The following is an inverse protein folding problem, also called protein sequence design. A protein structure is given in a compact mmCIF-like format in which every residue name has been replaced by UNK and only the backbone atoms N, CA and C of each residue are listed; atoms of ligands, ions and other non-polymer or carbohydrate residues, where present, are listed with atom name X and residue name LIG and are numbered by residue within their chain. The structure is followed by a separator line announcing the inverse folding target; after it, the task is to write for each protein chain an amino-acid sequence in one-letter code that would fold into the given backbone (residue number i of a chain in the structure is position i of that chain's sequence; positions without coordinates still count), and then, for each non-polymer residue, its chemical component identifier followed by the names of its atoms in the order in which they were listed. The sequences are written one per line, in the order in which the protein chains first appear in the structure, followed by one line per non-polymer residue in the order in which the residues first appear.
data_IF_316108348303
#
_entry.id   IF_316108348303
#
_cell.length_a   1.000
_cell.length_b   1.000
_cell.length_c   1.000
_cell.angle_alpha   90.00
_cell.angle_beta   90.00
_cell.angle_gamma   90.00
#
_symmetry.space_group_name_H-M   'P 1'
#
loop_
_entity.id
_entity.type
_entity.pdbx_description
1 polymer ?
#
# COMPACT_ATOMS: atom_id res chain seq x y z
N UNK A 1 9.54 10.79 8.40
CA UNK A 1 10.98 10.83 8.40
C UNK A 1 11.46 11.53 9.03
N UNK A 2 12.61 11.77 10.37
CA UNK A 2 12.78 13.05 11.17
C UNK A 2 13.49 14.08 10.44
N UNK A 3 14.61 13.65 9.13
CA UNK A 3 14.91 14.05 8.10
C UNK A 3 14.14 15.46 7.53
N UNK A 4 12.83 15.11 7.73
CA UNK A 4 11.64 15.66 7.14
C UNK A 4 10.65 16.52 7.94
N UNK A 5 11.16 16.47 9.30
CA UNK A 5 9.94 16.91 10.56
C UNK A 5 9.53 18.06 10.41
N UNK A 6 9.96 19.10 9.86
CA UNK A 6 9.95 20.40 9.99
C UNK A 6 10.14 20.78 8.39
N UNK A 7 9.91 20.19 7.09
CA UNK A 7 10.08 20.34 5.87
C UNK A 7 8.71 21.18 5.55
N UNK A 8 8.79 22.17 4.59
CA UNK A 8 7.96 23.00 4.24
C UNK A 8 7.14 22.57 2.26
N UNK A 9 6.02 22.58 2.58
CA UNK A 9 5.39 21.95 1.94
C UNK A 9 4.82 23.30 0.62
N UNK A 10 5.15 23.05 -0.73
CA UNK A 10 4.75 24.27 -1.42
C UNK A 10 4.64 23.50 -3.05
N UNK A 11 3.48 24.17 -3.19
CA UNK A 11 2.47 23.83 -4.50
C UNK A 11 3.25 24.80 -5.54
N UNK A 12 3.31 24.43 -6.60
CA UNK A 12 3.51 24.99 -7.79
C UNK A 12 3.61 23.81 -8.69
N UNK A 13 3.87 24.72 -10.63
CA UNK A 13 4.06 23.80 -11.72
C UNK A 13 5.03 24.65 -12.27
N UNK A 14 5.92 25.78 -11.77
CA UNK A 14 6.88 26.58 -12.31
C UNK A 14 8.53 25.79 -11.99
N UNK A 15 8.97 25.49 -13.14
CA UNK A 15 10.26 25.20 -12.63
C UNK A 15 11.01 25.72 -12.19
N UNK A 16 10.78 27.31 -11.96
CA UNK A 16 12.01 28.21 -11.35
C UNK A 16 11.53 28.04 -10.21
N UNK A 17 10.73 27.30 -9.45
CA UNK A 17 9.98 27.01 -7.79
C UNK A 17 10.60 25.39 -7.66
N UNK A 18 10.46 24.86 -8.29
CA UNK A 18 10.17 23.08 -8.14
C UNK A 18 12.31 22.99 -8.20
N UNK A 19 13.38 23.95 -8.53
CA UNK A 19 14.76 23.59 -8.92
C UNK A 19 14.69 23.95 -7.18
N UNK A 20 14.11 24.97 -6.32
CA UNK A 20 14.75 25.19 -5.16
C UNK A 20 13.99 24.75 -4.27
N UNK A 21 13.51 23.06 -4.31
CA UNK A 21 12.90 22.11 -3.89
C UNK A 21 13.78 21.09 -4.00
N UNK A 22 14.08 20.59 -2.45
CA UNK A 22 14.96 19.54 -1.80
C UNK A 22 14.48 17.93 -2.65
N UNK A 23 12.97 18.33 -2.46
CA UNK A 23 12.38 17.00 -2.69
C UNK A 23 10.69 17.49 -3.85
N UNK A 24 10.55 17.18 -5.20
CA UNK A 24 9.74 17.26 -5.90
C UNK A 24 9.18 16.10 -6.20
N UNK A 25 7.50 15.83 -5.93
CA UNK A 25 6.76 15.13 -6.08
C UNK A 25 4.97 15.11 -7.09
N UNK A 26 5.47 14.11 -8.21
CA UNK A 26 3.65 14.57 -9.34
C UNK A 26 4.03 15.86 -9.75
N UNK A 27 4.95 16.59 -10.62
CA UNK A 27 5.30 17.50 -10.69
C UNK A 27 6.71 17.49 -11.82
N UNK A 28 7.12 18.30 -12.62
CA UNK A 28 8.43 18.26 -13.53
C UNK A 28 8.49 17.48 -14.77
N UNK A 29 7.77 16.37 -14.53
CA UNK A 29 8.31 15.55 -15.40
C UNK A 29 9.33 14.13 -15.78
N UNK A 30 9.70 14.52 -14.55
CA UNK A 30 11.51 13.63 -14.29
C UNK A 30 11.11 12.26 -12.67
N UNK A 31 11.60 11.15 -12.90
CA UNK A 31 11.95 10.50 -12.32
C UNK A 31 13.28 10.18 -11.86
N UNK A 32 14.30 10.78 -11.12
CA UNK A 32 15.25 10.24 -10.60
C UNK A 32 15.48 10.46 -9.21
N UNK A 33 15.78 9.32 -8.41
CA UNK A 33 16.04 8.79 -6.80
C UNK A 33 16.87 9.99 -6.46
N UNK A 34 18.30 9.83 -7.08
CA UNK A 34 19.54 10.63 -6.91
C UNK A 34 19.29 12.13 -6.32
N UNK A 35 18.42 12.62 -7.32
CA UNK A 35 17.88 14.01 -6.80
C UNK A 35 16.38 14.31 -6.33
N UNK A 36 16.02 13.28 -5.72
CA UNK A 36 14.95 12.96 -5.24
C UNK A 36 13.47 14.04 -6.27
N UNK A 37 13.56 13.49 -7.48
CA UNK A 37 11.99 13.74 -8.29
C UNK A 37 11.73 12.33 -8.53
N UNK A 38 10.03 12.75 -7.88
CA UNK A 38 9.35 11.45 -8.01
C UNK A 38 8.34 11.49 -8.93
N UNK A 39 8.22 12.07 -10.28
CA UNK A 39 7.06 11.98 -11.41
C UNK A 39 7.15 11.31 -12.05
N UNK A 40 5.88 10.68 -12.87
CA UNK A 40 5.36 9.65 -13.75
C UNK A 40 4.89 9.95 -14.84
N UNK A 41 4.90 11.38 -15.00
CA UNK A 41 3.89 12.02 -16.25
C UNK A 41 4.97 12.02 -17.49
N UNK A 42 6.62 11.80 -17.31
CA UNK A 42 7.73 11.93 -18.67
C UNK A 42 6.78 10.75 -19.59
N UNK A 43 6.84 11.17 -20.97
CA UNK A 43 7.33 10.56 -22.05
C UNK A 43 7.85 9.16 -21.79
N UNK A 44 6.96 7.92 -22.48
CA UNK A 44 7.85 6.74 -22.13
C UNK A 44 7.94 6.01 -21.00
N UNK A 45 7.63 6.64 -19.83
CA UNK A 45 7.70 6.41 -17.93
C UNK A 45 7.14 4.68 -18.16
N UNK A 46 7.74 3.73 -17.86
CA UNK A 46 7.35 2.47 -18.10
C UNK A 46 8.00 1.48 -16.33
N UNK A 47 8.15 2.28 -15.78
CA UNK A 47 8.56 1.94 -14.10
C UNK A 47 7.42 0.77 -13.65
N UNK A 48 8.00 -0.36 -13.19
CA UNK A 48 6.95 -0.59 -12.48
C UNK A 48 7.78 -1.09 -10.97
N UNK A 49 6.63 -1.59 -10.05
CA UNK A 49 7.22 -2.20 -8.82
C UNK A 49 7.67 -3.31 -8.74
N UNK A 50 7.56 -4.30 -9.46
CA UNK A 50 8.47 -5.67 -9.60
C UNK A 50 7.43 -5.90 -11.22
N UNK A 51 8.49 -7.08 -11.64
CA UNK A 51 7.70 -7.72 -12.74
C UNK A 51 6.65 -8.87 -12.99
N UNK A 52 5.96 -8.61 -11.19
CA UNK A 52 4.94 -9.27 -10.72
C UNK A 52 3.38 -8.34 -11.52
N UNK A 53 3.94 -6.92 -11.23
CA UNK A 53 2.84 -5.92 -11.55
C UNK A 53 3.15 -5.68 -12.92
N UNK A 54 1.59 -5.43 -13.85
CA UNK A 54 1.47 -4.66 -14.88
C UNK A 54 1.24 -3.13 -14.51
N UNK A 55 1.34 -2.96 -13.84
CA UNK A 55 0.49 -1.62 -13.61
C UNK A 55 2.13 -0.49 -13.69
N UNK A 56 2.10 0.24 -14.33
CA UNK A 56 3.44 1.77 -14.02
C UNK A 56 3.21 2.20 -12.47
N UNK A 57 3.95 2.57 -11.81
CA UNK A 57 4.17 3.56 -10.53
C UNK A 57 3.65 4.68 -11.34
N UNK A 58 2.51 5.21 -9.95
CA UNK A 58 1.83 6.89 -9.99
C UNK A 58 3.37 7.56 -9.15
N UNK A 59 3.53 8.73 -8.68
CA UNK A 59 4.70 9.08 -8.01
C UNK A 59 4.34 8.74 -6.26
N UNK A 60 3.34 8.45 -5.93
CA UNK A 60 3.01 7.70 -4.32
C UNK A 60 3.90 5.95 -4.40
N UNK A 61 3.86 5.26 -5.95
CA UNK A 61 4.43 4.27 -5.88
C UNK A 61 5.84 4.70 -6.23
N UNK A 62 6.28 5.02 -6.40
CA UNK A 62 8.03 5.79 -6.58
C UNK A 62 8.39 5.87 -5.67
N UNK A 63 7.90 6.82 -4.41
CA UNK A 63 7.82 7.58 -3.09
C UNK A 63 7.88 5.87 -2.34
N UNK A 64 7.25 5.17 -2.51
CA UNK A 64 6.77 3.61 -1.75
C UNK A 64 8.21 3.36 -2.00
N UNK A 65 8.00 3.57 -3.59
CA UNK A 65 9.45 2.18 -3.53
C UNK A 65 10.70 2.38 -3.01
N UNK A 66 11.33 4.22 -2.77
CA UNK A 66 12.43 4.01 -2.11
C UNK A 66 12.51 3.96 -0.82
N UNK A 67 11.20 4.59 -0.45
CA UNK A 67 11.25 4.82 1.35
C UNK A 67 10.12 4.22 2.29
N UNK A 68 9.98 2.74 1.70
CA UNK A 68 8.77 1.74 2.07
C UNK A 68 9.28 1.20 3.76
N UNK A 69 10.75 0.89 3.89
CA UNK A 69 11.30 0.46 4.85
C UNK A 69 11.36 2.02 6.24
N UNK A 70 11.87 2.80 5.63
CA UNK A 70 12.12 3.21 6.68
C UNK A 70 10.84 4.33 7.25
N UNK A 71 9.80 4.78 6.58
CA UNK A 71 8.33 4.65 6.15
C UNK A 71 7.41 3.63 7.18
N UNK A 72 7.86 2.77 7.53
CA UNK A 72 6.84 1.28 8.03
C UNK A 72 7.86 1.67 9.15
N UNK A 73 8.89 1.57 9.23
CA UNK A 73 9.85 1.86 10.62
C UNK A 73 9.35 2.71 11.47
N UNK A 74 8.77 3.76 10.85
CA UNK A 74 8.71 5.32 11.83
C UNK A 74 7.27 4.91 12.20
N UNK A 75 6.20 4.52 11.44
CA UNK A 75 5.12 4.20 11.86
C UNK A 75 4.60 3.09 13.11
N UNK A 76 5.13 1.90 12.53
CA UNK A 76 5.60 0.80 13.54
C UNK A 76 6.72 0.27 14.51
N UNK A 77 7.27 1.49 14.70
CA UNK A 77 8.71 1.55 15.58
C UNK A 77 8.72 0.27 16.37
N UNK A 78 7.57 0.51 17.31
CA UNK A 78 7.42 -1.07 18.25
C UNK A 78 7.57 -2.32 18.09
N UNK A 79 6.96 -2.68 16.37
CA UNK A 79 7.18 -4.10 16.00
C UNK A 79 8.66 -4.32 15.84
N UNK A 80 8.85 -5.33 16.78
CA UNK A 80 10.22 -6.26 16.17
C UNK A 80 10.31 -7.00 14.70
N UNK A 81 10.46 -6.69 13.69
CA UNK A 81 9.99 -7.05 12.55
C UNK A 81 11.14 -7.56 12.04
N UNK A 82 11.49 -8.38 11.38
CA UNK A 82 12.62 -9.40 10.59
C UNK A 82 12.21 -8.72 9.33
N UNK A 83 13.57 -9.25 8.60
CA UNK A 83 14.15 -8.62 7.29
C UNK A 83 12.77 -9.36 6.37
N UNK A 84 12.11 -11.01 6.52
CA UNK A 84 10.99 -11.29 5.76
C UNK A 84 10.03 -11.11 6.16
N UNK A 85 9.86 -10.50 7.15
CA UNK A 85 8.20 -10.02 7.60
C UNK A 85 7.97 -8.54 7.19
N UNK A 86 9.19 -7.71 7.20
CA UNK A 86 9.43 -6.36 6.23
C UNK A 86 8.61 -6.50 4.87
N UNK A 87 9.92 -7.35 4.22
CA UNK A 87 9.43 -7.48 2.67
C UNK A 87 8.12 -8.15 2.41
N UNK A 88 7.47 -9.07 3.15
CA UNK A 88 6.19 -9.50 2.98
C UNK A 88 5.27 -8.20 3.33
N UNK A 89 5.50 -7.08 4.52
CA UNK A 89 4.61 -6.47 4.60
C UNK A 89 4.56 -4.94 3.33
N UNK A 90 5.88 -4.89 2.67
CA UNK A 90 6.38 -4.29 1.47
C UNK A 90 5.14 -4.79 0.65
N UNK A 91 4.95 -5.60 0.13
CA UNK A 91 4.69 -6.58 -0.83
C UNK A 91 2.76 -6.22 -0.74
N UNK A 92 2.87 -6.84 0.62
CA UNK A 92 0.89 -6.39 1.05
C UNK A 92 0.66 -4.91 0.76
N UNK A 93 1.48 -3.60 1.75
CA UNK A 93 0.84 -2.73 1.55
C UNK A 93 1.01 -2.27 0.01
N UNK A 94 1.49 -2.54 -0.53
CA UNK A 94 1.76 -2.01 -2.11
C UNK A 94 0.54 -2.93 -2.70
N UNK A 95 0.51 -3.82 -3.20
CA UNK A 95 -0.69 -4.49 -3.37
C UNK A 95 -2.16 -4.19 -2.93
N UNK A 96 -2.47 -4.16 -1.83
CA UNK A 96 -3.60 -3.62 -1.04
C UNK A 96 -3.99 -2.26 -0.98
N UNK A 97 -2.56 -1.29 -1.02
CA UNK A 97 -3.00 -0.03 -1.12
C UNK A 97 -2.46 0.89 -2.16
N UNK A 98 -1.11 0.91 -2.35
CA UNK A 98 -0.51 1.54 -2.96
C UNK A 98 -0.52 1.75 -4.46
N UNK A 99 -0.93 0.54 -4.95
CA UNK A 99 -1.38 -0.10 -6.70
C UNK A 99 -2.62 0.43 -6.75
N UNK A 100 -3.76 0.55 -5.73
CA UNK A 100 -5.21 0.95 -5.65
C UNK A 100 -5.38 2.14 -5.92
N UNK A 101 -4.54 2.94 -5.41
CA UNK A 101 -4.81 4.99 -5.55
C UNK A 101 -3.73 5.17 -6.32
N UNK A 102 -2.88 4.93 -7.29
CA UNK A 102 -2.03 5.42 -8.57
C UNK A 102 -3.35 5.38 -9.33
N UNK A 103 -4.65 5.66 -9.70
CA UNK A 103 -5.32 5.49 -10.59
C UNK A 103 -5.03 6.38 -11.80
N UNK A 104 -3.94 7.43 -11.57
CA UNK A 104 -3.60 8.60 -12.78
C UNK A 104 -2.82 7.63 -13.39
N UNK A 105 -1.68 6.56 -13.39
CA UNK A 105 -0.54 6.44 -14.02
C UNK A 105 -0.88 5.72 -15.53
N UNK A 106 -2.34 5.71 -16.06
CA UNK A 106 -2.86 5.47 -17.32
C UNK A 106 -3.10 3.99 -17.42
N UNK A 107 -3.59 3.25 -16.65
CA UNK A 107 -3.26 1.87 -16.21
C UNK A 107 -4.45 1.68 -15.84
N UNK A 108 -6.02 1.16 -15.76
CA UNK A 108 -7.23 0.82 -15.17
C UNK A 108 -6.87 -0.40 -13.93
N UNK A 109 -6.53 -0.22 -13.23
CA UNK A 109 -6.31 -1.36 -11.82
C UNK A 109 -7.91 -2.21 -12.12
N UNK A 110 -8.96 -1.66 -12.33
CA UNK A 110 -10.17 -2.42 -12.23
C UNK A 110 -10.66 -3.02 -13.49
N UNK A 111 -11.94 -3.28 -14.11
CA UNK A 111 -12.59 -3.48 -15.29
C UNK A 111 -13.28 -2.11 -15.47
N UNK A 112 -13.19 -1.64 -16.81
CA UNK A 112 -13.65 -0.19 -16.94
C UNK A 112 -14.81 0.12 -16.68
N UNK A 113 -16.18 -0.95 -16.50
CA UNK A 113 -17.07 -0.92 -16.13
C UNK A 113 -17.72 -1.26 -14.73
N UNK A 114 -16.56 -1.16 -14.09
CA UNK A 114 -16.98 -0.65 -12.18
C UNK A 114 -16.39 0.89 -11.93
N UNK A 115 -17.44 1.23 -11.37
CA UNK A 115 -17.66 3.13 -11.43
C UNK A 115 -17.45 3.10 -9.57
N UNK A 116 -16.13 2.78 -8.72
CA UNK A 116 -16.27 3.28 -7.55
C UNK A 116 -15.99 4.13 -6.25
N UNK A 117 -17.38 4.26 -6.44
CA UNK A 117 -17.72 6.10 -6.22
C UNK A 117 -17.13 6.47 -4.86
N UNK A 118 -16.53 5.49 -4.10
CA UNK A 118 -15.66 6.08 -2.69
C UNK A 118 -14.43 5.79 -2.51
N UNK A 119 -13.55 5.67 -3.10
CA UNK A 119 -12.14 5.08 -3.09
C UNK A 119 -10.94 6.43 -2.56
N UNK A 120 -10.12 5.92 -2.12
CA UNK A 120 -9.21 7.26 -1.45
C UNK A 120 -9.30 8.24 -2.25
N UNK A 121 -8.93 8.43 -3.61
CA UNK A 121 -9.07 9.28 -4.70
C UNK A 121 -10.00 9.83 -5.06
N UNK A 122 -11.10 9.98 -4.86
CA UNK A 122 -12.99 10.19 -4.70
C UNK A 122 -12.81 10.48 -3.41
N UNK A 123 -12.31 10.33 -2.70
CA UNK A 123 -12.73 11.16 -1.01
C UNK A 123 -11.84 12.06 -0.79
N UNK A 124 -10.77 11.99 -1.91
CA UNK A 124 -9.80 13.83 -1.64
C UNK A 124 -9.74 14.64 -2.48
N UNK A 125 -11.02 14.11 -3.54
CA UNK A 125 -11.10 14.73 -4.99
C UNK A 125 -12.59 15.64 -4.30
N UNK A 126 -13.36 14.84 -3.47
CA UNK A 126 -14.45 15.79 -2.72
C UNK A 126 -14.17 16.95 -1.95
N UNK A 127 -13.10 17.15 -1.52
CA UNK A 127 -12.38 18.01 -0.72
C UNK A 127 -11.72 19.54 -1.40
N UNK A 128 -12.10 19.36 -2.72
CA UNK A 128 -11.90 20.64 -3.75
C UNK A 128 -13.41 21.55 -3.96
N UNK A 129 -12.89 22.57 -4.09
CA UNK A 129 -14.06 23.53 -3.98
C UNK A 129 -15.62 22.92 -5.34
N UNK A 130 -16.80 22.99 -5.05
CA UNK A 130 -17.52 22.48 -6.52
C UNK A 130 -17.42 23.40 -7.80
N UNK A 131 -17.70 23.31 -8.32
CA UNK A 131 -17.46 23.68 -9.69
C UNK A 131 -18.64 25.24 -9.20
N UNK A 132 -19.73 25.21 -8.88
CA UNK A 132 -20.10 26.52 -8.46
C UNK A 132 -20.54 27.02 -6.38
N UNK A 133 -18.73 26.53 -6.48
CA UNK A 133 -18.27 27.74 -5.10
C UNK A 133 -17.73 28.42 -5.37
N UNK A 134 -17.23 29.42 -4.47
CA UNK A 134 -16.18 30.07 -4.30
C UNK A 134 -15.15 29.25 -4.35
N UNK A 135 -13.59 29.09 -4.47
CA UNK A 135 -12.23 27.97 -4.70
C UNK A 135 -11.53 28.48 -3.48
N UNK A 136 -11.94 29.38 -2.65
CA UNK A 136 -11.85 29.44 -1.17
C UNK A 136 -10.40 29.33 -0.99
N UNK A 137 -9.24 28.70 0.19
CA UNK A 137 -7.79 28.72 0.63
C UNK A 137 -8.10 27.18 -0.29
N UNK A 138 -7.08 27.09 -1.12
CA UNK A 138 -7.00 25.78 -1.68
C UNK A 138 -5.44 25.40 -0.77
N UNK A 139 -5.01 25.93 -0.28
CA UNK A 139 -3.72 25.20 0.34
C UNK A 139 -4.45 24.50 1.97
N UNK A 140 -5.16 25.41 2.52
CA UNK A 140 -5.95 24.50 3.41
C UNK A 140 -6.79 23.43 3.29
N UNK A 141 -7.58 23.79 2.05
CA UNK A 141 -8.14 22.33 1.10
C UNK A 141 -7.10 21.12 0.94
N UNK A 142 -6.04 21.54 0.67
CA UNK A 142 -4.42 20.45 0.01
C UNK A 142 -4.51 19.78 1.56
N UNK A 143 -3.72 20.70 3.06
CA UNK A 143 -4.00 20.18 4.01
C UNK A 143 -4.86 18.91 4.80
N UNK A 144 -6.07 19.73 4.40
CA UNK A 144 -7.02 18.51 4.83
C UNK A 144 -7.36 16.95 3.99
N UNK A 145 -6.08 16.97 2.90
CA UNK A 145 -6.35 16.44 1.62
C UNK A 145 -4.80 15.31 2.24
N UNK A 146 -4.24 15.71 2.40
CA UNK A 146 -3.02 15.30 2.96
C UNK A 146 -3.12 14.74 4.24
N UNK A 147 -4.12 15.20 5.53
CA UNK A 147 -4.15 14.60 6.89
C UNK A 147 -5.07 13.63 6.31
N UNK A 148 -6.37 13.54 5.72
CA UNK A 148 -6.71 12.24 5.12
C UNK A 148 -6.48 10.88 4.73
N UNK A 149 -5.42 11.21 3.76
CA UNK A 149 -4.21 10.33 3.41
C UNK A 149 -3.32 9.60 3.74
N UNK A 150 -3.21 10.76 4.87
CA UNK A 150 -1.96 10.27 5.71
C UNK A 150 -2.53 9.31 7.16
N UNK A 151 -3.71 9.53 7.53
CA UNK A 151 -4.32 8.86 8.71
C UNK A 151 -4.67 7.33 8.17
N UNK A 152 -5.19 7.32 6.81
CA UNK A 152 -5.63 6.22 5.46
C UNK A 152 -4.53 5.01 6.10
N UNK A 153 -3.32 5.88 5.19
CA UNK A 153 -1.64 5.06 4.93
C UNK A 153 -1.54 4.91 6.70
N UNK A 154 -1.42 5.48 7.56
CA UNK A 154 -0.73 5.34 8.70
C UNK A 154 -1.93 4.15 9.19
N UNK A 155 -3.01 3.87 9.34
CA UNK A 155 -4.04 3.08 9.67
C UNK A 155 -3.67 1.41 9.03
N UNK A 156 -3.55 1.82 7.58
CA UNK A 156 -3.04 0.42 7.29
C UNK A 156 -1.63 -0.42 7.36
N UNK A 157 -0.51 0.96 7.67
CA UNK A 157 0.72 0.33 8.01
C UNK A 157 0.02 -0.20 9.09
N UNK A 158 -0.58 0.55 10.08
CA UNK A 158 -0.63 -0.40 11.87
C UNK A 158 -1.24 -1.55 11.40
N UNK A 159 -2.09 -1.57 11.13
CA UNK A 159 -3.38 -3.11 10.69
C UNK A 159 -2.37 -4.00 10.36
N UNK A 160 -1.70 -3.78 9.11
CA UNK A 160 -0.85 -5.19 8.42
C UNK A 160 0.29 -5.24 9.67
N UNK A 161 0.60 -4.41 9.87
CA UNK A 161 1.77 -4.49 11.38
C UNK A 161 1.39 -5.52 12.58
N UNK A 162 0.65 -5.14 12.94
CA UNK A 162 0.27 -4.80 14.24
C UNK A 162 -0.86 -6.07 14.57
N UNK A 163 -1.55 -6.35 13.85
CA UNK A 163 -2.81 -7.40 13.22
C UNK A 163 -2.86 -8.37 12.46
N UNK A 164 -2.67 -7.87 11.49
CA UNK A 164 -2.27 -9.02 10.24
C UNK A 164 -0.78 -9.81 10.34
N UNK A 165 -0.03 -9.21 10.41
CA UNK A 165 1.29 -10.02 10.31
C UNK A 165 1.37 -11.16 11.60
N UNK A 166 0.68 -10.48 12.72
CA UNK A 166 0.53 -12.09 13.80
C UNK A 166 0.14 -12.93 13.73
N UNK A 167 -1.04 -12.68 13.15
CA UNK A 167 -2.34 -12.96 12.43
C UNK A 167 -1.41 -14.58 12.00
N UNK A 168 -0.32 -14.51 10.90
CA UNK A 168 0.37 -15.52 10.19
C UNK A 168 0.52 -16.66 10.82
N UNK A 169 1.34 -16.70 12.21
CA UNK A 169 1.50 -17.72 13.01
C UNK A 169 0.69 -18.14 13.42
N UNK A 170 -0.68 -17.48 13.69
CA UNK A 170 -1.73 -18.66 14.19
C UNK A 170 -1.94 -19.62 13.29
N UNK A 171 -2.65 -19.23 11.90
CA UNK A 171 -2.53 -19.51 10.88
C UNK A 171 -1.82 -20.58 10.42
N UNK A 172 -0.15 -20.71 10.69
CA UNK A 172 0.88 -21.39 10.29
C UNK A 172 0.47 -22.92 11.57
N UNK A 173 -0.11 -22.47 12.48
CA UNK A 173 0.05 -23.60 13.62
C UNK A 173 -0.84 -24.19 13.34
N UNK A 174 -2.19 -23.90 13.23
CA UNK A 174 -3.54 -24.33 13.72
C UNK A 174 -3.43 -25.33 11.68
N UNK A 175 -3.06 -24.69 11.19
CA UNK A 175 -2.91 -25.18 9.81
C UNK A 175 -1.58 -26.98 9.86
N UNK A 176 -0.83 -26.89 10.75
CA UNK A 176 -0.14 -27.83 11.04
C UNK A 176 -0.65 -28.53 11.85
N UNK A 177 -1.54 -28.53 12.66
CA UNK A 177 -2.46 -29.12 13.63
C UNK A 177 -3.84 -29.96 13.11
N UNK A 178 -3.87 -29.50 12.45
CA UNK A 178 -5.36 -29.97 11.67
C UNK A 178 -5.76 -31.41 11.33
N UNK A 179 -4.71 -32.03 11.41
CA UNK A 179 -5.13 -33.11 11.40
C UNK A 179 -5.55 -33.58 12.87
N UNK A 180 -5.13 -33.09 13.81
CA UNK A 180 -5.97 -33.31 14.96
C UNK A 180 -7.30 -32.76 15.07
N UNK A 181 -7.66 -32.09 14.60
CA UNK A 181 -8.98 -31.33 14.35
C UNK A 181 -9.69 -32.21 13.44
N UNK A 182 -9.51 -32.33 12.07
CA UNK A 182 -10.03 -33.24 11.13
C UNK A 182 -8.63 -34.64 10.84
N UNK A 183 -8.80 -35.80 10.64
CA UNK A 183 -8.29 -36.44 10.19
C UNK A 183 -8.01 -36.86 8.33
N UNK A 184 -8.83 -35.97 7.90
CA UNK A 184 -8.56 -35.74 6.72
C UNK A 184 -7.84 -34.96 6.18
N UNK A 185 -7.44 -33.49 7.09
CA UNK A 185 -6.62 -32.93 7.16
C UNK A 185 -7.93 -31.45 6.17
N UNK A 186 -8.98 -31.78 5.82
CA UNK A 186 -9.54 -30.42 5.35
C UNK A 186 -10.30 -29.60 5.86
N UNK A 187 -10.46 -29.57 7.44
CA UNK A 187 -10.56 -28.45 8.38
C UNK A 187 -9.60 -27.89 9.22
N UNK A 188 -9.47 -26.87 9.26
CA UNK A 188 -8.72 -25.83 10.20
C UNK A 188 -9.42 -25.08 10.99
N UNK A 189 -9.25 -25.49 12.39
CA UNK A 189 -10.00 -25.02 13.33
C UNK A 189 -9.34 -23.83 14.20
N UNK A 190 -9.71 -22.73 14.23
CA UNK A 190 -9.03 -21.49 15.04
C UNK A 190 -9.27 -21.68 16.58
N UNK A 191 -8.29 -21.70 17.55
CA UNK A 191 -8.95 -21.32 19.17
C UNK A 191 -9.28 -20.13 18.95
N UNK A 192 -9.20 -18.82 18.35
CA UNK A 192 -9.21 -17.80 18.34
C UNK A 192 -9.37 -16.71 17.06
N UNK A 193 -10.03 -16.10 17.25
CA UNK A 193 -10.18 -15.51 15.49
C UNK A 193 -8.73 -14.66 15.79
N UNK A 194 -8.71 -14.42 13.97
CA UNK A 194 -7.45 -13.89 13.20
C UNK A 194 -7.68 -13.75 11.78
N UNK A 195 -7.41 -12.72 11.26
CA UNK A 195 -7.18 -12.25 9.65
C UNK A 195 -6.33 -13.51 9.11
N UNK A 196 -7.08 -14.80 8.67
CA UNK A 196 -6.85 -15.62 8.18
C UNK A 196 -6.85 -16.01 6.79
N UNK A 197 -7.83 -15.58 5.87
CA UNK A 197 -8.25 -15.81 4.26
C UNK A 197 -6.02 -15.71 3.52
N UNK A 198 -6.07 -14.43 3.59
CA UNK A 198 -4.78 -14.33 3.12
C UNK A 198 -3.58 -14.95 3.10
N UNK A 199 -3.56 -15.59 4.53
CA UNK A 199 -2.50 -16.47 5.08
C UNK A 199 -2.77 -17.59 4.58
N UNK A 200 -3.84 -18.38 4.73
CA UNK A 200 -4.26 -19.57 4.45
C UNK A 200 -4.00 -20.26 2.87
N UNK A 201 -4.80 -19.25 2.24
CA UNK A 201 -4.09 -18.94 0.42
C UNK A 201 -2.59 -18.89 0.25
N UNK A 202 -1.85 -18.45 1.18
CA UNK A 202 -0.08 -18.18 0.83
C UNK A 202 0.24 -19.31 1.16
N UNK A 203 -0.07 -20.18 2.50
CA UNK A 203 0.35 -21.42 2.67
C UNK A 203 0.07 -22.37 2.15
N UNK A 204 -1.22 -22.27 1.42
CA UNK A 204 -1.90 -23.43 0.64
C UNK A 204 -0.84 -23.20 -0.72
N UNK A 205 -0.49 -22.50 -1.49
CA UNK A 205 0.30 -22.06 -2.43
C UNK A 205 1.74 -22.69 -1.83
N UNK A 206 2.25 -22.15 -1.14
CA UNK A 206 4.13 -22.60 -0.57
C UNK A 206 3.86 -24.01 -0.13
N UNK A 207 2.57 -24.83 0.33
CA UNK A 207 2.73 -26.58 0.59
C UNK A 207 1.78 -26.93 -0.26
N UNK A 208 1.91 -27.05 -1.36
CA UNK A 208 1.23 -27.58 -2.83
C UNK A 208 2.31 -27.92 -3.43
N UNK A 209 3.54 -28.35 -2.75
CA UNK A 209 4.96 -28.81 -3.44
C UNK A 209 4.46 -30.62 -3.07
N UNK A 210 3.23 -30.80 -2.39
CA UNK A 210 3.17 -31.87 -1.85
C UNK A 210 1.64 -32.29 -2.11
N UNK A 211 1.84 -33.12 -3.21
CA UNK A 211 0.15 -33.85 -3.46
C UNK A 211 -0.66 -34.29 -2.56
N UNK A 212 -0.05 -34.81 -1.39
CA UNK A 212 -0.73 -35.98 -0.55
C UNK A 212 -1.55 -34.64 0.78
N UNK A 213 -1.05 -33.31 0.90
CA UNK A 213 -2.03 -32.58 1.52
C UNK A 213 -3.41 -31.70 0.72
N UNK A 214 -4.48 -32.48 1.63
CA UNK A 214 -5.77 -31.78 0.68
C UNK A 214 -6.12 -30.54 0.95
N UNK A 215 -6.22 -29.67 0.18
CA UNK A 215 -7.03 -28.43 -0.13
C UNK A 215 -8.21 -28.46 1.09
N UNK A 216 -8.02 -27.19 2.27
CA UNK A 216 -8.84 -26.90 3.09
C UNK A 216 -10.27 -26.36 2.64
N UNK A 217 -11.68 -26.78 3.08
CA UNK A 217 -12.55 -27.07 2.61
C UNK A 217 -13.25 -26.13 3.81
N UNK A 218 -13.12 -26.49 5.07
CA UNK A 218 -13.58 -25.39 6.05
C UNK A 218 -12.40 -24.76 7.20
N UNK A 219 -13.06 -23.45 7.50
CA UNK A 219 -12.20 -22.77 8.50
C UNK A 219 -12.85 -22.56 9.69
N UNK A 220 -13.37 -23.16 11.24
CA UNK A 220 -14.12 -22.81 11.77
C UNK A 220 -13.24 -22.28 12.95
#
# INVERSE_FOLDING_TARGET
LGEYSDAKIVRSRDPAVLDTCDIVVDVGSVYDHETKRYDHHQCGFDEQSSGRYKTKLSSAGLVYKHYRKEVIWAIAKDADLSDSEADLLHTKLYSQFIEGIGIDNGISQYPNDIDAATNLSARVGRLNPWWNQPEGDMDERFAGAMALTESEFRERVRYYTLAWLPGRKIVEDAYVDRFGADSSGQIVLFEQYCPWKDHIDTIENEALEDPSLAKLIYVL
#
